data_IF_283909374072
#
_entry.id   IF_283909374072
#
_cell.length_a   1.000
_cell.length_b   1.000
_cell.length_c   1.000
_cell.angle_alpha   90.00
_cell.angle_beta   90.00
_cell.angle_gamma   90.00
#
_symmetry.space_group_name_H-M   'P 1'
#
loop_
_entity.id
_entity.type
_entity.pdbx_description
1 polymer ?
#
# COMPACT_ATOMS: atom_id res chain seq x y z
N UNK A 1 -27.19 90.71 42.99
CA UNK A 1 -26.62 91.77 43.37
C UNK A 1 -27.70 92.77 43.15
N UNK A 2 -28.77 92.83 42.66
CA UNK A 2 -29.98 94.02 42.63
C UNK A 2 -31.40 94.40 43.49
N UNK A 3 -31.29 93.48 44.55
CA UNK A 3 -32.28 93.88 45.75
C UNK A 3 -31.49 94.19 46.49
N UNK A 4 -30.27 94.16 47.10
CA UNK A 4 -29.60 94.93 48.29
C UNK A 4 -29.17 96.98 48.00
N UNK A 5 -29.54 97.32 46.63
CA UNK A 5 -29.31 98.47 46.48
C UNK A 5 -30.57 99.61 46.16
N UNK A 6 -31.51 98.53 46.45
CA UNK A 6 -32.95 99.27 46.44
C UNK A 6 -33.52 99.17 48.11
N UNK A 7 -32.65 98.78 49.04
CA UNK A 7 -33.58 98.98 50.40
C UNK A 7 -32.22 99.89 51.13
N UNK A 8 -30.62 100.33 50.30
CA UNK A 8 -30.35 101.18 51.06
C UNK A 8 -30.65 102.59 50.83
N UNK A 9 -31.16 102.81 49.43
CA UNK A 9 -31.90 103.98 48.90
C UNK A 9 -33.00 104.23 49.90
N UNK A 10 -33.90 103.60 50.48
CA UNK A 10 -35.35 104.06 50.82
C UNK A 10 -34.88 104.38 52.67
N UNK A 11 -34.26 103.63 52.96
CA UNK A 11 -33.83 103.78 54.39
C UNK A 11 -32.82 105.45 54.53
N UNK A 12 -31.85 105.81 53.71
CA UNK A 12 -31.54 106.77 53.59
C UNK A 12 -32.42 108.41 52.96
N UNK A 13 -33.18 107.95 52.25
CA UNK A 13 -34.49 109.03 52.18
C UNK A 13 -35.22 109.13 53.08
N UNK A 14 -35.69 108.50 54.06
CA UNK A 14 -36.52 108.62 54.96
C UNK A 14 -35.96 109.13 56.44
N UNK A 15 -34.80 109.18 56.56
CA UNK A 15 -33.62 110.31 57.19
C UNK A 15 -33.48 110.95 57.25
N UNK A 16 -33.14 111.10 55.95
CA UNK A 16 -32.47 112.72 55.63
C UNK A 16 -34.20 113.57 55.27
N UNK A 17 -34.96 113.22 54.70
CA UNK A 17 -36.86 113.87 55.21
C UNK A 17 -36.82 113.96 56.29
N UNK A 18 -37.00 113.26 57.63
CA UNK A 18 -37.24 113.67 58.94
C UNK A 18 -35.94 114.89 59.57
N UNK A 19 -34.53 115.07 58.72
CA UNK A 19 -34.02 115.55 59.58
C UNK A 19 -34.31 117.37 59.07
N UNK A 20 -35.19 117.13 57.76
CA UNK A 20 -35.33 118.62 56.99
C UNK A 20 -36.52 119.45 57.42
N UNK A 21 -37.56 118.17 57.91
CA UNK A 21 -38.73 118.87 58.57
C UNK A 21 -38.54 119.30 59.93
N UNK A 22 -37.59 119.11 60.56
CA UNK A 22 -37.28 119.54 62.22
C UNK A 22 -36.64 120.71 62.04
N UNK A 23 -35.71 121.24 60.96
CA UNK A 23 -35.28 122.52 61.87
C UNK A 23 -36.02 123.72 61.55
N UNK A 24 -37.18 123.53 60.54
CA UNK A 24 -38.21 124.49 60.22
C UNK A 24 -38.98 124.56 61.45
N UNK A 25 -39.27 124.07 62.40
CA UNK A 25 -40.15 124.34 63.50
C UNK A 25 -38.99 125.28 64.04
N UNK A 26 -37.81 124.84 64.55
CA UNK A 26 -36.86 125.59 65.66
C UNK A 26 -36.49 127.22 64.87
N UNK A 27 -36.13 127.14 63.63
CA UNK A 27 -36.06 127.88 62.82
C UNK A 27 -36.67 129.02 62.83
N UNK A 28 -38.17 129.07 62.76
CA UNK A 28 -39.50 129.48 62.97
C UNK A 28 -39.46 130.37 64.34
N UNK A 29 -39.36 129.31 65.59
CA UNK A 29 -39.40 129.76 66.84
C UNK A 29 -38.76 130.79 67.44
N UNK A 30 -37.49 130.48 66.73
CA UNK A 30 -35.91 131.51 67.14
C UNK A 30 -36.14 132.41 66.14
N UNK A 31 -37.34 132.90 64.97
CA UNK A 31 -37.09 134.02 64.32
C UNK A 31 -38.28 134.68 65.03
N UNK A 32 -39.37 134.33 65.10
CA UNK A 32 -40.39 134.68 66.57
C UNK A 32 -39.88 135.44 67.53
N UNK A 33 -38.62 134.94 68.53
CA UNK A 33 -38.28 135.26 69.28
C UNK A 33 -37.02 136.40 69.06
N UNK A 34 -36.90 136.35 68.06
CA UNK A 34 -35.98 137.39 67.21
C UNK A 34 -36.61 139.09 67.22
N UNK A 35 -37.87 138.90 66.40
CA UNK A 35 -39.06 140.10 66.46
C UNK A 35 -39.35 141.20 67.47
N UNK A 36 -39.36 139.94 68.46
CA UNK A 36 -40.16 140.54 70.10
C UNK A 36 -38.86 141.24 70.65
N UNK A 37 -37.77 140.89 70.86
CA UNK A 37 -36.81 141.51 71.41
C UNK A 37 -36.54 142.64 71.26
N UNK A 38 -36.92 143.41 69.46
CA UNK A 38 -36.72 144.20 68.86
C UNK A 38 -37.66 145.08 69.12
N UNK A 39 -39.01 144.81 69.88
CA UNK A 39 -40.32 145.32 70.31
C UNK A 39 -40.41 146.07 71.58
N UNK A 40 -39.17 145.78 72.70
CA UNK A 40 -38.98 145.65 73.88
C UNK A 40 -39.12 147.83 74.31
N UNK A 41 -40.37 147.88 74.96
CA UNK A 41 -40.38 149.41 74.82
C UNK A 41 -39.33 150.16 75.44
N UNK A 42 -38.74 151.26 75.44
CA UNK A 42 -38.03 152.09 76.55
C UNK A 42 -39.08 152.61 77.11
N UNK A 43 -37.88 153.22 78.64
CA UNK A 43 -37.86 153.68 79.37
C UNK A 43 -39.18 154.38 79.70
N UNK A 44 -39.69 155.26 80.40
CA UNK A 44 -40.45 156.52 80.23
C UNK A 44 -40.79 156.82 81.60
N UNK A 45 -40.57 157.98 82.03
CA UNK A 45 -40.59 159.30 83.15
C UNK A 45 -41.56 159.19 83.37
N UNK A 46 -42.21 158.63 84.64
CA UNK A 46 -43.52 159.07 85.14
C UNK A 46 -43.86 160.88 85.31
N UNK A 47 -45.01 160.66 84.57
CA UNK A 47 -45.50 162.53 84.52
C UNK A 47 -45.73 162.94 85.97
N UNK A 48 -45.33 163.97 85.79
CA UNK A 48 -45.39 164.91 87.57
C UNK A 48 -46.41 166.22 87.08
N UNK A 49 -47.39 166.32 88.03
CA UNK A 49 -48.15 167.79 88.21
C UNK A 49 -47.31 169.22 88.04
N UNK A 50 -48.09 170.20 87.34
CA UNK A 50 -47.37 171.66 87.27
C UNK A 50 -46.79 172.32 88.80
N UNK A 51 -45.11 172.13 88.22
CA UNK A 51 -44.69 173.13 90.19
C UNK A 51 -44.50 174.44 89.81
N UNK A 52 -44.80 175.11 88.97
CA UNK A 52 -44.94 176.94 88.72
C UNK A 52 -46.18 177.08 88.11
N UNK A 53 -46.52 178.24 88.19
CA UNK A 53 -47.58 179.45 87.55
C UNK A 53 -47.48 180.27 87.63
N UNK A 54 -48.18 181.40 86.64
CA UNK A 54 -48.44 182.41 86.61
C UNK A 54 -47.25 183.02 85.60
N UNK A 55 -47.05 184.06 85.35
CA UNK A 55 -46.31 184.86 84.48
C UNK A 55 -44.70 184.62 84.57
N UNK A 56 -44.02 183.91 83.46
CA UNK A 56 -42.61 184.08 83.94
C UNK A 56 -42.19 182.77 84.67
N UNK A 57 -43.37 182.15 85.60
CA UNK A 57 -42.71 180.59 86.40
C UNK A 57 -42.52 181.13 87.64
N UNK A 58 -42.38 182.65 88.08
CA UNK A 58 -41.96 183.02 89.42
C UNK A 58 -43.18 183.16 90.67
N UNK A 59 -44.03 182.00 90.21
CA UNK A 59 -45.18 181.81 91.14
C UNK A 59 -45.40 180.41 91.55
N UNK A 60 -45.49 180.06 92.92
CA UNK A 60 -45.73 178.35 92.52
C UNK A 60 -46.72 178.31 92.64
N UNK A 61 -47.44 176.88 92.23
CA UNK A 61 -48.66 176.48 91.37
C UNK A 61 -49.53 175.59 92.05
N UNK A 62 -50.30 175.98 92.89
CA UNK A 62 -51.01 175.33 93.71
C UNK A 62 -51.84 174.29 92.78
N UNK A 63 -51.60 172.94 93.22
CA UNK A 63 -51.86 171.53 92.26
C UNK A 63 -53.19 171.62 92.50
N UNK A 64 -53.90 171.92 91.71
CA UNK A 64 -55.81 171.82 91.22
C UNK A 64 -55.97 169.69 91.54
N UNK A 65 -56.63 169.52 92.62
CA UNK A 65 -57.78 167.88 91.98
C UNK A 65 -57.58 167.47 90.35
N UNK A 66 -57.84 168.92 89.81
CA UNK A 66 -57.63 168.26 88.17
C UNK A 66 -56.70 167.98 87.73
N UNK A 67 -55.50 168.40 88.43
CA UNK A 67 -54.43 168.14 87.85
C UNK A 67 -53.74 166.57 88.89
N UNK A 68 -54.03 166.19 89.24
CA UNK A 68 -54.09 165.24 90.51
C UNK A 68 -54.47 164.22 90.16
N UNK A 69 -55.60 164.48 89.19
CA UNK A 69 -56.68 163.33 88.70
C UNK A 69 -55.98 163.05 87.52
N UNK A 70 -55.74 164.13 86.57
CA UNK A 70 -55.02 164.02 85.39
C UNK A 70 -53.39 162.67 85.53
N UNK A 71 -52.67 162.96 86.45
CA UNK A 71 -51.50 162.35 87.04
C UNK A 71 -51.88 161.07 87.31
N UNK A 72 -53.31 161.02 88.10
CA UNK A 72 -53.17 159.38 88.29
C UNK A 72 -54.26 158.78 87.16
N UNK A 73 -54.56 159.11 86.03
CA UNK A 73 -54.75 158.53 85.06
C UNK A 73 -53.59 158.59 83.76
N UNK A 74 -52.94 159.16 83.75
CA UNK A 74 -51.64 159.06 83.30
C UNK A 74 -50.85 158.15 84.17
N UNK A 75 -50.82 158.20 84.97
CA UNK A 75 -50.22 156.82 85.82
C UNK A 75 -50.61 155.65 85.50
N UNK A 76 -52.35 155.22 85.59
CA UNK A 76 -52.69 154.23 85.44
C UNK A 76 -53.04 154.23 84.26
N UNK A 77 -52.62 154.69 83.07
CA UNK A 77 -53.27 154.12 81.41
C UNK A 77 -51.42 153.41 81.55
N UNK A 78 -50.55 154.00 81.80
CA UNK A 78 -49.24 153.68 82.11
C UNK A 78 -48.84 152.55 82.74
N UNK A 79 -49.44 152.36 83.80
CA UNK A 79 -49.61 151.06 84.71
C UNK A 79 -50.04 149.67 83.89
N UNK A 80 -51.10 150.42 83.05
CA UNK A 80 -51.78 149.38 82.16
C UNK A 80 -50.93 149.06 80.56
N UNK A 81 -50.49 149.93 80.28
CA UNK A 81 -49.31 149.99 79.26
C UNK A 81 -48.36 148.97 79.52
N UNK A 82 -47.55 149.23 80.96
CA UNK A 82 -46.54 148.40 81.33
C UNK A 82 -47.54 146.78 82.04
N UNK A 83 -48.11 146.77 82.09
CA UNK A 83 -48.86 145.12 82.17
C UNK A 83 -48.78 144.32 81.06
N UNK A 84 -49.19 145.43 80.01
CA UNK A 84 -49.76 144.53 78.52
C UNK A 84 -48.59 144.04 78.01
N UNK A 85 -47.46 144.97 78.35
CA UNK A 85 -46.03 144.39 77.65
C UNK A 85 -45.13 142.99 78.63
N UNK A 86 -45.42 143.22 80.10
CA UNK A 86 -44.98 142.24 80.99
C UNK A 86 -46.43 140.86 80.36
N UNK A 87 -46.88 140.91 80.57
CA UNK A 87 -47.97 139.89 80.41
C UNK A 87 -47.52 138.84 78.64
N UNK A 88 -46.85 139.84 77.40
CA UNK A 88 -46.08 139.38 76.44
C UNK A 88 -45.08 138.90 76.57
N UNK A 89 -44.16 139.86 77.50
CA UNK A 89 -42.44 139.42 77.91
C UNK A 89 -42.83 137.42 78.55
N UNK A 90 -44.22 137.52 79.50
CA UNK A 90 -44.57 136.25 80.00
C UNK A 90 -44.46 135.29 78.84
N UNK A 91 -45.65 135.35 78.18
CA UNK A 91 -46.00 134.49 76.84
C UNK A 91 -45.12 134.08 75.78
N UNK A 92 -43.64 135.11 75.60
CA UNK A 92 -42.81 134.84 74.74
C UNK A 92 -41.44 134.22 75.77
N UNK A 93 -41.57 134.26 77.17
CA UNK A 93 -40.57 133.29 78.01
C UNK A 93 -40.77 131.81 77.75
N UNK A 94 -42.46 131.72 78.10
CA UNK A 94 -42.59 130.05 77.64
C UNK A 94 -42.39 130.04 76.09
N UNK A 95 -42.34 130.42 75.17
CA UNK A 95 -42.32 130.37 73.86
C UNK A 95 -40.61 129.54 73.77
N UNK A 96 -39.52 130.80 74.65
CA UNK A 96 -38.01 130.37 74.55
C UNK A 96 -38.29 128.85 75.33
N UNK A 97 -39.03 128.83 76.52
CA UNK A 97 -39.29 127.70 77.18
C UNK A 97 -39.35 126.60 76.24
N UNK A 98 -40.68 126.27 74.89
CA UNK A 98 -41.08 125.51 74.56
C UNK A 98 -40.04 125.07 72.95
N UNK A 99 -39.55 126.33 72.95
CA UNK A 99 -38.16 126.15 72.08
C UNK A 99 -36.91 125.28 72.63
N UNK A 100 -36.56 125.42 73.67
CA UNK A 100 -35.30 124.57 74.14
C UNK A 100 -35.93 123.30 74.45
N UNK A 101 -37.33 123.12 74.65
CA UNK A 101 -37.68 121.82 75.33
C UNK A 101 -37.72 121.08 73.94
N UNK A 102 -38.32 121.55 72.77
CA UNK A 102 -37.83 121.22 71.39
C UNK A 102 -36.59 120.65 71.04
N UNK A 103 -35.90 121.21 71.01
CA UNK A 103 -34.26 121.21 71.14
C UNK A 103 -34.22 120.10 71.93
N UNK A 104 -33.88 120.22 73.15
CA UNK A 104 -33.59 118.60 73.93
C UNK A 104 -34.32 117.48 73.00
N UNK A 105 -35.51 117.51 73.15
CA UNK A 105 -36.46 115.98 72.66
C UNK A 105 -36.21 115.62 71.26
N UNK A 106 -35.98 116.78 70.42
CA UNK A 106 -35.87 116.06 68.73
C UNK A 106 -34.13 115.92 68.61
N UNK A 107 -33.63 117.26 68.80
CA UNK A 107 -31.98 116.94 68.40
C UNK A 107 -30.87 116.25 69.18
N UNK A 108 -31.48 115.91 70.14
CA UNK A 108 -30.51 115.16 71.38
C UNK A 108 -30.96 113.72 70.62
N UNK A 109 -31.96 113.30 70.60
CA UNK A 109 -32.71 112.18 70.24
C UNK A 109 -32.12 111.42 68.43
N UNK A 110 -31.90 112.70 67.95
CA UNK A 110 -31.68 112.30 66.47
C UNK A 110 -29.90 111.98 66.13
N UNK A 111 -29.49 112.58 67.50
CA UNK A 111 -27.82 112.05 67.77
C UNK A 111 -27.46 110.71 68.42
N UNK A 112 -28.52 110.49 69.34
CA UNK A 112 -28.65 109.37 70.55
C UNK A 112 -28.94 108.14 68.66
N UNK A 113 -29.86 108.53 67.90
CA UNK A 113 -30.13 107.45 66.93
C UNK A 113 -28.93 107.20 66.06
N UNK A 114 -28.23 108.25 65.62
CA UNK A 114 -26.81 108.51 64.78
C UNK A 114 -25.68 107.46 65.53
N UNK A 115 -25.76 107.80 66.33
CA UNK A 115 -24.65 107.11 67.18
C UNK A 115 -24.93 105.81 67.71
N UNK A 116 -26.22 105.44 67.44
CA UNK A 116 -26.75 103.93 67.66
C UNK A 116 -26.60 103.13 66.33
N UNK A 117 -26.64 104.17 65.30
CA UNK A 117 -26.84 103.06 63.77
C UNK A 117 -25.22 102.99 63.31
N UNK A 118 -24.21 104.47 63.69
CA UNK A 118 -23.19 104.27 63.69
C UNK A 118 -22.50 103.07 64.69
N UNK A 119 -22.74 103.01 66.40
CA UNK A 119 -21.97 101.71 66.77
C UNK A 119 -22.93 100.37 66.10
N UNK A 120 -23.89 100.32 65.43
CA UNK A 120 -24.55 98.89 64.90
C UNK A 120 -23.26 98.82 63.46
N UNK A 121 -22.57 99.90 62.82
CA UNK A 121 -22.17 99.75 61.55
C UNK A 121 -20.71 99.32 62.04
N UNK A 122 -20.13 99.68 62.92
CA UNK A 122 -19.07 99.44 63.44
C UNK A 122 -18.98 97.85 63.95
N UNK A 123 -19.66 97.47 64.38
CA UNK A 123 -20.35 96.00 65.32
C UNK A 123 -20.55 95.42 64.09
N UNK A 124 -20.65 95.37 62.80
CA UNK A 124 -21.43 94.63 61.39
C UNK A 124 -19.74 94.57 60.70
N UNK A 125 -18.96 95.73 60.81
CA UNK A 125 -17.48 96.07 60.24
C UNK A 125 -16.45 95.04 61.05
N UNK A 126 -16.52 94.71 62.37
CA UNK A 126 -16.11 94.26 63.37
C UNK A 126 -16.24 92.61 62.90
N UNK A 127 -17.18 92.27 62.95
CA UNK A 127 -17.71 90.77 62.44
C UNK A 127 -17.66 90.26 60.83
N UNK A 128 -17.51 91.16 60.03
CA UNK A 128 -17.02 91.28 58.82
C UNK A 128 -15.23 91.19 58.90
N UNK A 129 -14.60 92.05 59.94
CA UNK A 129 -12.98 91.00 59.88
C UNK A 129 -12.83 89.62 60.24
N UNK A 130 -14.07 89.56 61.46
CA UNK A 130 -13.62 88.52 61.92
C UNK A 130 -13.81 87.29 60.90
N UNK A 131 -14.79 87.25 60.12
CA UNK A 131 -15.38 86.43 59.09
C UNK A 131 -13.65 86.40 57.75
N UNK A 132 -13.44 87.38 57.87
CA UNK A 132 -12.36 87.34 56.73
C UNK A 132 -11.21 86.40 57.20
N UNK A 133 -10.99 86.88 58.66
CA UNK A 133 -9.88 85.98 59.47
C UNK A 133 -10.30 84.35 59.42
N UNK A 134 -11.18 83.85 59.64
CA UNK A 134 -11.75 82.28 59.51
C UNK A 134 -11.15 82.25 57.97
N UNK A 135 -11.68 82.83 56.99
CA UNK A 135 -11.65 82.42 55.58
C UNK A 135 -10.22 82.51 55.28
N UNK A 136 -9.65 82.87 55.52
CA UNK A 136 -8.36 83.17 55.17
C UNK A 136 -7.91 81.70 56.06
N UNK A 137 -8.05 81.55 57.37
CA UNK A 137 -7.51 80.15 57.92
C UNK A 137 -7.88 79.00 56.88
N UNK A 138 -9.01 78.77 56.83
CA UNK A 138 -9.72 77.70 55.88
C UNK A 138 -8.84 77.89 54.08
N UNK A 139 -8.52 79.28 53.62
CA UNK A 139 -8.03 78.90 52.90
C UNK A 139 -6.43 78.15 53.23
N UNK A 140 -5.94 78.68 53.90
CA UNK A 140 -4.53 78.57 54.26
C UNK A 140 -4.05 76.53 54.75
N UNK A 141 -5.56 76.63 55.19
CA UNK A 141 -5.89 74.49 55.63
C UNK A 141 -5.66 73.96 53.66
N UNK A 142 -6.55 74.58 53.14
CA UNK A 142 -6.99 73.95 51.86
C UNK A 142 -5.53 74.15 51.04
N UNK A 143 -5.05 74.95 51.08
CA UNK A 143 -3.59 74.83 50.11
C UNK A 143 -2.68 74.09 50.88
N UNK A 144 -2.83 73.88 52.33
CA UNK A 144 -1.83 72.70 52.60
C UNK A 144 -2.61 71.15 52.41
N UNK A 145 -3.69 71.27 52.26
CA UNK A 145 -4.38 69.54 51.94
C UNK A 145 -3.88 69.61 50.31
N UNK A 146 -4.11 70.58 49.82
CA UNK A 146 -3.52 70.04 48.30
C UNK A 146 -2.38 69.90 47.88
N UNK A 147 -1.10 70.94 48.60
CA UNK A 147 -0.05 70.06 49.10
C UNK A 147 0.72 68.88 49.15
N UNK A 148 -0.38 68.04 50.14
CA UNK A 148 0.15 66.62 50.70
C UNK A 148 -0.50 66.00 49.12
N UNK A 149 -1.94 66.41 49.00
CA UNK A 149 -2.31 65.64 48.22
C UNK A 149 -1.28 65.87 46.67
N UNK A 150 -0.48 66.54 46.10
CA UNK A 150 0.42 66.82 44.77
C UNK A 150 1.19 65.82 45.30
N UNK A 151 1.86 66.00 46.69
CA UNK A 151 3.22 65.13 46.67
C UNK A 151 2.72 63.82 47.14
N UNK A 152 1.95 63.21 47.48
CA UNK A 152 1.52 61.77 47.21
C UNK A 152 1.26 61.39 45.71
N UNK A 153 0.64 62.30 45.26
CA UNK A 153 0.80 61.47 43.53
C UNK A 153 1.72 62.27 42.42
N UNK A 154 3.22 62.68 43.45
CA UNK A 154 4.15 62.77 43.20
C UNK A 154 5.28 61.62 43.08
N UNK A 155 4.78 61.12 44.44
CA UNK A 155 5.57 59.83 44.72
C UNK A 155 4.57 58.67 44.15
N UNK A 156 3.26 58.72 44.12
CA UNK A 156 2.92 57.42 42.95
C UNK A 156 3.55 57.59 41.67
N UNK A 157 3.41 58.85 40.63
CA UNK A 157 4.01 58.95 39.50
C UNK A 157 5.77 58.36 39.81
N UNK A 158 6.29 58.82 40.82
CA UNK A 158 8.18 57.62 40.53
C UNK A 158 8.15 56.88 40.90
N UNK A 159 6.78 56.06 41.43
CA UNK A 159 7.00 54.51 41.90
C UNK A 159 6.66 54.07 40.46
N UNK A 160 5.55 54.24 39.74
CA UNK A 160 5.07 54.21 38.57
C UNK A 160 6.16 53.47 37.53
N UNK A 161 6.92 55.46 37.34
CA UNK A 161 8.36 55.52 36.41
C UNK A 161 9.58 54.35 36.82
N UNK A 162 9.60 54.21 38.51
CA UNK A 162 10.38 52.76 38.27
C UNK A 162 9.92 51.51 38.42
N UNK A 163 9.29 51.34 37.91
CA UNK A 163 8.69 50.13 36.92
C UNK A 163 9.77 49.89 35.86
N UNK A 164 10.74 49.41 36.01
CA UNK A 164 11.22 49.57 34.47
C UNK A 164 10.93 48.24 33.70
N UNK A 165 9.91 47.39 33.83
CA UNK A 165 9.55 46.62 32.88
C UNK A 165 7.79 46.79 33.01
N UNK A 166 7.49 48.10 32.88
CA UNK A 166 5.91 48.12 32.60
C UNK A 166 5.96 47.96 30.86
N UNK A 167 7.05 48.67 30.28
CA UNK A 167 6.67 48.44 28.58
C UNK A 167 7.33 46.94 28.54
N UNK A 168 7.68 45.54 29.50
CA UNK A 168 7.35 44.37 29.16
C UNK A 168 5.93 43.42 29.23
N UNK A 169 4.85 44.14 30.12
CA UNK A 169 3.64 43.74 29.83
C UNK A 169 3.62 43.62 28.59
N UNK A 170 3.58 44.45 27.33
CA UNK A 170 3.52 44.41 25.74
C UNK A 170 4.37 43.63 25.47
N UNK A 171 5.70 43.10 25.21
CA UNK A 171 6.32 42.10 25.13
C UNK A 171 5.78 40.80 25.45
N UNK A 172 5.81 40.91 26.72
CA UNK A 172 4.51 39.10 27.21
C UNK A 172 3.69 38.80 26.72
N UNK A 173 2.83 39.95 26.03
CA UNK A 173 1.56 39.74 25.29
C UNK A 173 2.17 39.21 23.88
N UNK A 174 2.90 40.33 23.41
CA UNK A 174 3.68 39.65 21.95
C UNK A 174 4.06 38.20 21.76
N UNK A 175 4.54 37.77 22.81
CA UNK A 175 5.39 36.69 23.04
C UNK A 175 4.41 35.63 23.14
N UNK A 176 3.00 35.78 24.07
CA UNK A 176 2.08 34.81 23.99
C UNK A 176 1.33 34.40 23.09
N UNK A 177 1.12 35.35 22.10
CA UNK A 177 0.75 35.81 20.99
C UNK A 177 1.33 35.00 19.91
N UNK A 178 2.28 34.96 19.67
CA UNK A 178 3.50 34.05 19.02
C UNK A 178 3.46 33.01 19.30
N UNK A 179 3.25 32.59 20.68
CA UNK A 179 2.96 31.08 21.51
C UNK A 179 1.62 30.13 20.80
N UNK A 180 0.50 31.27 21.28
CA UNK A 180 -0.64 30.64 20.66
C UNK A 180 -0.61 30.37 19.19
N UNK A 181 0.41 30.98 18.40
CA UNK A 181 0.18 30.68 17.22
C UNK A 181 0.97 29.92 16.83
N UNK A 182 2.03 29.34 17.41
CA UNK A 182 2.97 28.21 17.34
C UNK A 182 1.90 27.02 17.74
N UNK A 183 1.43 27.28 18.90
CA UNK A 183 0.66 26.07 19.55
C UNK A 183 -0.40 25.42 18.49
N UNK A 184 -1.45 26.26 18.18
CA UNK A 184 -1.99 26.23 16.82
C UNK A 184 -1.72 25.38 15.58
N UNK A 185 -0.56 25.54 15.52
CA UNK A 185 0.38 25.39 14.58
C UNK A 185 1.30 23.76 14.55
N UNK A 186 1.49 23.75 15.89
CA UNK A 186 2.10 22.05 16.24
C UNK A 186 0.90 20.87 16.31
N UNK A 187 -0.81 21.30 17.06
CA UNK A 187 -1.80 21.30 16.91
C UNK A 187 -2.06 20.44 15.60
N UNK A 188 -2.29 21.31 14.81
CA UNK A 188 -2.52 20.84 12.96
C UNK A 188 -1.38 19.78 12.52
N UNK A 189 -0.01 19.69 13.13
CA UNK A 189 1.03 18.85 12.56
C UNK A 189 0.65 17.33 13.58
N UNK A 190 0.40 17.52 14.65
CA UNK A 190 -0.35 16.72 15.35
C UNK A 190 -1.12 15.35 14.36
N UNK A 191 -2.31 16.09 14.79
CA UNK A 191 -3.50 15.88 13.27
C UNK A 191 -2.98 14.92 12.34
N UNK A 192 -1.94 16.01 11.40
CA UNK A 192 -1.47 15.61 10.11
C UNK A 192 -0.60 13.94 10.78
N UNK A 193 -0.27 13.88 11.81
CA UNK A 193 0.60 12.59 11.97
C UNK A 193 -0.07 11.56 12.58
N UNK A 194 -1.48 11.67 12.98
CA UNK A 194 -2.05 10.62 13.78
C UNK A 194 -2.86 10.00 12.96
N UNK A 195 -2.89 11.20 11.43
CA UNK A 195 -3.57 10.19 10.36
C UNK A 195 -2.65 9.33 9.18
N UNK A 196 -1.16 9.54 9.45
CA UNK A 196 0.06 9.19 8.49
C UNK A 196 0.01 7.97 9.64
N UNK A 197 0.09 7.88 11.17
CA UNK A 197 0.58 6.75 11.80
C UNK A 197 -0.83 5.87 11.47
N UNK A 198 -1.80 6.38 11.44
CA UNK A 198 -2.99 5.27 11.07
C UNK A 198 -3.01 4.39 9.77
N UNK A 199 -2.79 5.12 8.56
CA UNK A 199 -2.44 4.84 7.53
C UNK A 199 -1.11 4.09 7.61
N UNK A 200 -0.13 3.91 8.09
CA UNK A 200 1.03 2.70 8.12
C UNK A 200 0.55 1.91 8.97
N UNK A 201 -0.31 2.20 10.04
CA UNK A 201 -0.68 0.84 10.59
C UNK A 201 -1.94 -0.16 9.77
N UNK A 202 -2.25 0.37 8.85
CA UNK A 202 -3.62 -0.38 8.25
C UNK A 202 -2.18 -1.38 6.77
N UNK A 203 -1.35 -0.49 6.24
CA UNK A 203 0.06 -1.13 5.89
C UNK A 203 0.51 -1.63 6.38
N UNK A 204 1.11 -1.72 7.38
CA UNK A 204 1.59 -2.98 7.95
C UNK A 204 0.78 -4.13 8.69
N UNK A 205 -0.40 -4.14 8.89
CA UNK A 205 -1.45 -5.13 8.86
C UNK A 205 -1.49 -5.72 7.11
N UNK A 206 -1.47 -5.61 6.15
CA UNK A 206 -1.81 -5.98 4.93
C UNK A 206 -0.46 -6.27 4.61
N UNK A 207 0.88 -6.22 5.00
CA UNK A 207 2.57 -6.88 4.84
C UNK A 207 2.46 -8.16 5.76
N UNK A 208 1.54 -7.99 7.51
CA UNK A 208 1.63 -9.20 8.02
C UNK A 208 0.24 -10.03 6.76
N UNK A 209 -0.37 -9.61 6.38
CA UNK A 209 -1.21 -10.66 6.29
C UNK A 209 -0.66 -11.39 5.07
N UNK A 210 0.36 -10.21 3.89
CA UNK A 210 0.92 -11.02 3.14
C UNK A 210 1.97 -11.67 3.86
N UNK A 211 2.65 -11.68 4.76
CA UNK A 211 3.69 -12.76 5.02
C UNK A 211 3.26 -13.95 5.40
N UNK A 212 2.09 -13.87 5.84
CA UNK A 212 1.38 -15.38 6.17
C UNK A 212 1.25 -15.88 4.90
N UNK A 213 0.54 -15.83 3.90
CA UNK A 213 0.43 -15.96 2.99
C UNK A 213 1.30 -16.94 2.15
N UNK A 214 2.64 -15.90 2.15
CA UNK A 214 3.87 -16.25 1.21
C UNK A 214 4.74 -17.59 2.47
N UNK A 215 4.16 -17.63 3.79
CA UNK A 215 4.75 -18.30 4.80
C UNK A 215 3.76 -19.86 4.61
N UNK A 216 2.97 -19.83 4.20
CA UNK A 216 2.11 -20.85 3.90
C UNK A 216 1.88 -21.63 2.64
N UNK A 217 2.35 -20.79 1.44
CA UNK A 217 3.02 -21.02 -0.11
C UNK A 217 4.39 -21.57 0.12
N UNK A 218 5.02 -21.14 1.27
CA UNK A 218 6.60 -21.89 1.25
C UNK A 218 6.55 -23.00 1.71
N UNK A 219 5.68 -23.00 3.17
CA UNK A 219 5.34 -24.36 3.38
C UNK A 219 4.95 -25.56 2.12
N UNK A 220 3.67 -25.25 1.94
CA UNK A 220 3.40 -26.16 0.46
C UNK A 220 4.22 -26.55 -0.79
N UNK A 221 5.18 -25.71 -0.70
CA UNK A 221 6.15 -25.79 -2.17
C UNK A 221 7.49 -26.99 -1.17
N UNK A 222 7.41 -26.70 0.23
CA UNK A 222 8.53 -27.29 0.47
C UNK A 222 8.08 -28.78 0.52
N UNK A 223 6.88 -29.22 1.37
CA UNK A 223 6.25 -30.43 1.06
C UNK A 223 5.45 -31.48 -0.13
N UNK A 224 5.79 -30.33 -1.08
CA UNK A 224 5.40 -31.03 -2.71
C UNK A 224 7.00 -31.47 -3.06
N UNK A 225 7.86 -30.48 -2.83
CA UNK A 225 9.43 -31.02 -2.99
C UNK A 225 9.75 -32.41 -2.40
N UNK A 226 9.04 -32.09 -0.90
CA UNK A 226 9.64 -33.72 0.03
C UNK A 226 9.09 -35.07 -0.94
N UNK A 227 7.57 -34.64 -1.01
CA UNK A 227 6.59 -35.82 -1.84
C UNK A 227 7.31 -36.30 -3.45
N UNK A 228 7.88 -35.20 -4.16
CA UNK A 228 8.65 -35.49 -5.18
C UNK A 228 9.86 -35.95 -5.13
N UNK A 229 10.38 -35.58 -4.04
CA UNK A 229 11.60 -36.24 -3.68
C UNK A 229 12.03 -38.01 -3.44
N UNK A 230 11.16 -38.37 -2.38
CA UNK A 230 10.21 -39.39 -2.35
C UNK A 230 10.11 -40.32 -3.37
N UNK A 231 9.06 -39.48 -4.14
CA UNK A 231 8.84 -40.75 -5.58
C UNK A 231 9.91 -40.93 -6.47
N UNK A 232 10.67 -39.84 -6.54
CA UNK A 232 12.17 -40.02 -7.11
C UNK A 232 12.95 -41.21 -6.57
N UNK A 233 13.19 -41.43 -5.33
CA UNK A 233 14.10 -42.14 -4.78
C UNK A 233 13.31 -43.16 -4.94
N UNK A 234 11.78 -43.70 -4.37
CA UNK A 234 11.62 -45.13 -4.43
C UNK A 234 11.04 -45.48 -6.33
N UNK A 235 11.33 -44.66 -7.18
CA UNK A 235 11.15 -44.79 -8.72
C UNK A 235 13.00 -45.71 -8.92
N UNK A 236 14.12 -44.99 -8.41
CA UNK A 236 15.34 -45.30 -8.76
C UNK A 236 15.60 -46.69 -7.78
N UNK A 237 15.22 -47.10 -6.58
CA UNK A 237 14.96 -47.89 -5.56
C UNK A 237 14.60 -49.29 -6.65
N UNK A 238 13.06 -48.71 -7.31
CA UNK A 238 12.54 -50.50 -8.19
C UNK A 238 13.46 -50.39 -9.21
N UNK A 239 14.04 -49.41 -9.83
CA UNK A 239 14.92 -49.38 -11.14
C UNK A 239 16.23 -50.14 -10.83
N UNK A 240 16.87 -50.00 -9.27
CA UNK A 240 17.91 -50.54 -8.95
C UNK A 240 17.86 -52.42 -8.50
N UNK A 241 16.48 -52.55 -8.31
CA UNK A 241 16.51 -53.77 -7.98
C UNK A 241 15.76 -54.79 -9.39
N UNK A 242 15.13 -54.05 -10.08
CA UNK A 242 15.50 -54.16 -11.50
C UNK A 242 16.42 -54.24 -12.42
N UNK A 243 17.36 -53.43 -12.16
CA UNK A 243 18.64 -53.61 -12.94
C UNK A 243 19.34 -54.93 -12.22
N UNK A 244 19.11 -55.30 -10.80
CA UNK A 244 20.01 -56.60 -10.68
C UNK A 244 19.12 -57.94 -10.57
N UNK A 245 17.90 -57.58 -11.38
CA UNK A 245 17.40 -59.47 -11.84
C UNK A 245 17.78 -59.23 -12.93
N UNK A 246 17.91 -58.56 -14.20
CA UNK A 246 18.71 -58.34 -15.26
C UNK A 246 20.39 -58.94 -15.28
N UNK A 247 20.78 -58.50 -14.18
CA UNK A 247 22.11 -58.98 -13.90
C UNK A 247 22.46 -60.66 -13.61
N UNK A 248 21.58 -60.83 -12.47
CA UNK A 248 21.33 -62.03 -12.52
C UNK A 248 21.09 -63.04 -13.45
N UNK A 249 20.16 -62.75 -14.78
CA UNK A 249 20.00 -63.32 -15.50
C UNK A 249 20.72 -63.40 -16.69
N UNK A 250 21.44 -62.11 -16.93
CA UNK A 250 22.31 -62.18 -17.94
C UNK A 250 23.84 -63.08 -17.60
N UNK A 251 24.06 -63.24 -16.06
CA UNK A 251 25.24 -64.12 -15.45
C UNK A 251 24.75 -65.61 -16.09
N UNK A 252 23.30 -66.13 -15.55
CA UNK A 252 22.80 -67.25 -15.76
C UNK A 252 22.91 -67.29 -17.45
N UNK A 253 22.71 -66.72 -18.41
CA UNK A 253 22.83 -66.73 -20.10
C UNK A 253 24.19 -67.07 -20.57
N UNK A 254 25.35 -65.98 -19.54
CA UNK A 254 26.42 -66.32 -20.08
C UNK A 254 27.20 -67.68 -19.92
N UNK A 255 26.56 -68.29 -18.61
CA UNK A 255 27.24 -70.05 -18.05
C UNK A 255 26.18 -70.65 -19.00
N UNK A 256 24.56 -70.64 -19.36
CA UNK A 256 24.29 -71.73 -20.30
C UNK A 256 25.13 -71.55 -22.06
N UNK A 257 25.34 -70.33 -22.33
CA UNK A 257 26.45 -70.13 -23.44
C UNK A 257 27.55 -70.81 -23.54
N UNK A 258 28.40 -70.61 -22.23
CA UNK A 258 29.95 -71.68 -22.11
C UNK A 258 29.64 -72.74 -21.73
N UNK A 259 28.52 -73.43 -21.32
CA UNK A 259 28.18 -74.86 -21.56
C UNK A 259 27.66 -75.22 -22.55
N UNK A 260 26.94 -74.21 -23.80
CA UNK A 260 26.49 -75.26 -25.33
C UNK A 260 27.64 -75.04 -25.89
N UNK A 261 28.38 -73.92 -25.81
CA UNK A 261 29.74 -73.82 -26.37
C UNK A 261 31.04 -75.40 -26.11
N UNK A 262 30.49 -75.80 -25.21
CA UNK A 262 31.49 -76.73 -24.23
C UNK A 262 30.76 -78.16 -25.24
N UNK A 263 29.51 -78.25 -25.00
CA UNK A 263 28.67 -79.16 -25.98
C UNK A 263 28.61 -79.42 -27.52
N UNK A 264 29.00 -78.04 -28.10
CA UNK A 264 29.07 -78.17 -29.53
C UNK A 264 30.71 -78.34 -29.68
N UNK A 265 31.55 -77.97 -28.85
CA UNK A 265 32.96 -78.44 -29.15
C UNK A 265 33.16 -79.99 -29.66
N UNK A 266 32.48 -80.79 -27.94
CA UNK A 266 32.23 -82.33 -28.25
C UNK A 266 31.80 -83.10 -29.62
N UNK A 267 30.32 -82.18 -29.53
CA UNK A 267 29.94 -82.54 -30.69
C UNK A 267 30.48 -82.62 -32.12
N UNK A 268 31.33 -82.03 -32.73
CA UNK A 268 32.40 -81.07 -33.51
C UNK A 268 33.59 -82.36 -33.43
N UNK A 269 34.29 -82.81 -32.34
CA UNK A 269 34.91 -83.77 -32.35
C UNK A 269 34.45 -84.74 -32.84
N UNK A 270 33.13 -85.57 -32.15
CA UNK A 270 32.54 -86.67 -32.69
C UNK A 270 32.48 -87.11 -33.90
N UNK A 271 31.85 -86.03 -34.44
CA UNK A 271 31.45 -86.05 -36.17
C UNK A 271 32.83 -85.78 -36.79
N UNK A 272 33.86 -85.34 -36.46
CA UNK A 272 35.02 -85.47 -36.85
C UNK A 272 35.40 -87.14 -36.64
N UNK A 273 35.64 -88.03 -35.85
CA UNK A 273 35.71 -88.87 -35.48
C UNK A 273 34.46 -90.09 -36.49
N UNK A 274 33.59 -89.73 -36.47
CA UNK A 274 32.65 -90.42 -37.22
C UNK A 274 32.75 -90.38 -39.00
N UNK A 275 32.99 -89.11 -38.83
CA UNK A 275 33.95 -88.69 -40.72
C UNK A 275 34.96 -89.47 -40.74
N UNK A 276 36.03 -90.03 -39.80
CA UNK A 276 36.71 -90.52 -40.04
C UNK A 276 36.79 -92.05 -40.62
N UNK A 277 36.04 -92.38 -39.52
CA UNK A 277 35.39 -93.92 -39.44
C UNK A 277 34.73 -94.61 -40.64
N UNK A 278 33.38 -93.43 -41.37
CA UNK A 278 33.67 -94.02 -42.53
C UNK A 278 34.13 -93.48 -43.60
N UNK A 279 35.61 -92.60 -43.59
CA UNK A 279 36.38 -92.81 -44.48
C UNK A 279 36.92 -94.07 -44.56
N UNK A 280 37.21 -94.75 -43.40
CA UNK A 280 38.40 -95.86 -43.47
C UNK A 280 37.40 -97.12 -43.66
N UNK A 281 36.49 -97.11 -43.47
CA UNK A 281 35.21 -97.95 -43.68
C UNK A 281 35.24 -98.02 -45.87
N UNK A 282 35.19 -96.52 -46.36
CA UNK A 282 35.06 -96.45 -47.62
C UNK A 282 36.53 -97.52 -48.28
N UNK A 283 37.50 -96.65 -47.55
CA UNK A 283 38.79 -97.07 -47.94
C UNK A 283 38.91 -98.79 -48.20
N UNK A 284 38.41 -99.38 -46.86
CA UNK A 284 38.42 -100.89 -46.46
C UNK A 284 37.73 -101.42 -47.71
N UNK A 285 36.52 -101.35 -47.51
CA UNK A 285 35.55 -102.46 -48.57
C UNK A 285 35.68 -101.56 -50.52
N UNK A 286 36.45 -100.41 -50.69
CA UNK A 286 37.50 -100.06 -52.11
C UNK A 286 38.30 -101.01 -52.31
N UNK A 287 39.43 -101.14 -51.32
CA UNK A 287 40.09 -102.38 -51.05
C UNK A 287 39.56 -103.80 -51.39
N UNK A 288 38.63 -104.08 -50.37
CA UNK A 288 38.28 -105.92 -50.93
C UNK A 288 37.79 -105.81 -52.17
N UNK A 289 36.77 -104.45 -52.58
CA UNK A 289 35.67 -104.82 -53.80
C UNK A 289 37.49 -105.23 -55.16
N UNK A 290 38.10 -104.38 -54.98
CA UNK A 290 39.23 -104.89 -56.09
C UNK A 290 39.78 -105.67 -55.88
N UNK A 291 39.91 -106.55 -54.54
CA UNK A 291 40.34 -107.56 -54.44
C UNK A 291 39.38 -108.80 -55.13
N UNK A 292 38.14 -108.36 -54.72
CA UNK A 292 37.33 -109.85 -55.17
C UNK A 292 37.00 -109.40 -56.88
N UNK A 293 37.18 -108.25 -57.43
CA UNK A 293 36.83 -108.57 -58.71
C UNK A 293 38.07 -109.35 -59.64
N UNK A 294 39.54 -109.10 -58.85
CA UNK A 294 40.49 -109.21 -59.49
C UNK A 294 40.54 -110.78 -59.14
N UNK A 295 40.37 -111.43 -57.87
CA UNK A 295 40.10 -113.04 -57.95
C UNK A 295 38.66 -113.78 -58.56
N UNK A 296 37.98 -113.01 -59.00
CA UNK A 296 36.86 -113.25 -60.08
C UNK A 296 37.10 -113.20 -61.44
N UNK A 297 38.32 -112.26 -62.20
CA UNK A 297 38.45 -111.82 -62.79
C UNK A 297 39.46 -113.62 -63.62
N UNK A 298 40.41 -113.81 -62.23
CA UNK A 298 41.37 -114.72 -62.49
C UNK A 298 40.89 -116.02 -62.78
N UNK A 299 39.91 -116.04 -61.61
CA UNK A 299 38.71 -117.39 -61.91
C UNK A 299 38.32 -117.60 -63.35
N UNK A 300 37.72 -116.44 -63.68
CA UNK A 300 36.78 -116.32 -65.43
C UNK A 300 38.31 -116.64 -66.07
N UNK A 301 39.37 -116.09 -66.36
CA UNK A 301 40.63 -116.63 -67.33
C UNK A 301 40.95 -118.03 -67.32
N UNK A 302 40.72 -118.65 -65.82
CA UNK A 302 41.22 -120.04 -65.39
C UNK A 302 40.05 -120.92 -66.23
N UNK A 303 38.46 -120.36 -66.22
CA UNK A 303 37.48 -121.51 -66.64
C UNK A 303 37.65 -120.91 -68.21
N UNK A 304 37.75 -120.10 -68.53
CA UNK A 304 38.21 -119.48 -69.98
C UNK A 304 39.27 -120.37 -70.92
N UNK A 305 40.24 -120.75 -70.35
CA UNK A 305 41.68 -121.25 -70.38
C UNK A 305 41.13 -122.98 -70.57
N UNK A 306 40.48 -123.44 -69.18
CA UNK A 306 39.87 -124.91 -69.28
C UNK A 306 38.53 -124.99 -70.53
N UNK A 307 37.87 -124.23 -70.69
CA UNK A 307 36.89 -124.32 -71.81
C UNK A 307 37.46 -124.04 -73.08
N UNK A 308 38.33 -123.30 -73.74
CA UNK A 308 39.10 -122.92 -74.69
C UNK A 308 39.94 -124.78 -74.59
N UNK A 309 40.90 -125.29 -73.56
CA UNK A 309 41.40 -126.74 -74.07
C UNK A 309 40.05 -127.94 -74.29
N UNK A 310 39.26 -127.59 -73.75
CA UNK A 310 38.26 -128.45 -73.88
C UNK A 310 37.79 -128.58 -75.16
N UNK A 311 37.32 -127.13 -75.48
CA UNK A 311 37.48 -127.19 -77.06
C UNK A 311 38.52 -127.55 -78.52
N UNK A 312 39.46 -127.45 -77.79
CA UNK A 312 41.08 -128.02 -78.58
C UNK A 312 40.61 -129.75 -78.29
N UNK A 313 39.95 -130.05 -77.21
CA UNK A 313 40.07 -131.55 -77.18
C UNK A 313 38.90 -131.92 -77.97
N UNK A 314 37.91 -131.68 -78.04
CA UNK A 314 36.91 -132.13 -79.19
C UNK A 314 36.96 -131.83 -80.15
N UNK A 315 37.70 -130.83 -80.74
CA UNK A 315 38.16 -130.63 -82.21
C UNK A 315 38.48 -132.02 -82.64
N UNK A 316 40.04 -132.21 -81.89
CA UNK A 316 40.73 -132.96 -82.24
C UNK A 316 40.27 -134.76 -81.98
N UNK A 317 38.94 -134.93 -81.47
CA UNK A 317 38.53 -136.24 -81.31
C UNK A 317 37.60 -136.48 -82.80
N UNK A 318 36.72 -135.03 -83.10
CA UNK A 318 35.72 -134.74 -84.46
C UNK A 318 36.80 -134.88 -85.40
N UNK A 319 38.24 -134.95 -85.38
CA UNK A 319 39.24 -135.42 -86.53
C UNK A 319 39.92 -136.34 -86.70
N UNK A 320 40.01 -137.03 -85.60
CA UNK A 320 39.97 -138.23 -85.48
C UNK A 320 39.18 -139.11 -85.91
N UNK A 321 37.66 -139.27 -85.32
CA UNK A 321 36.26 -139.90 -86.12
C UNK A 321 36.22 -139.78 -87.70
N UNK A 322 36.69 -138.61 -88.09
CA UNK A 322 36.45 -138.26 -89.34
C UNK A 322 37.75 -139.19 -90.25
N UNK A 323 39.01 -139.31 -89.72
CA UNK A 323 40.33 -140.05 -90.25
C UNK A 323 39.71 -141.47 -90.00
N UNK A 324 39.26 -142.10 -88.73
CA UNK A 324 38.48 -143.71 -88.46
C UNK A 324 37.63 -144.08 -89.87
N UNK A 325 36.95 -143.02 -89.87
CA UNK A 325 35.65 -143.25 -91.29
C UNK A 325 36.28 -143.31 -92.65
N UNK A 326 37.10 -142.50 -92.81
CA UNK A 326 37.81 -142.42 -94.11
C UNK A 326 38.44 -144.02 -94.58
N UNK A 327 39.40 -144.36 -93.27
CA UNK A 327 40.08 -145.62 -92.87
C UNK A 327 39.10 -146.84 -93.30
N UNK A 328 38.14 -146.88 -92.95
CA UNK A 328 36.87 -147.83 -92.42
C UNK A 328 35.92 -148.20 -94.03
N UNK A 329 35.79 -146.37 -95.02
CA UNK A 329 35.49 -146.76 -96.14
C UNK A 329 36.52 -147.71 -97.33
N UNK A 330 37.62 -147.41 -96.83
CA UNK A 330 38.79 -147.35 -98.19
C UNK A 330 39.37 -149.46 -97.78
N UNK A 331 38.92 -149.76 -96.55
CA UNK A 331 38.82 -151.26 -96.27
C UNK A 331 37.95 -152.22 -96.61
N UNK A 332 36.65 -151.06 -96.98
CA UNK A 332 35.36 -151.63 -97.41
C UNK A 332 35.45 -152.05 -99.19
N UNK A 333 35.91 -150.82 -99.25
CA UNK A 333 35.91 -151.08 -101.44
C UNK A 333 37.06 -152.71 -101.65
N UNK A 334 38.56 -152.11 -100.75
CA UNK A 334 39.49 -153.33 -101.16
C UNK A 334 38.30 -155.04 -100.62
N UNK A 335 37.79 -154.98 -99.55
CA UNK A 335 37.20 -156.18 -99.37
C UNK A 335 36.11 -156.60 -101.19
N UNK A 336 35.29 -155.60 -101.02
CA UNK A 336 34.04 -155.89 -102.05
C UNK A 336 34.94 -156.40 -103.46
N UNK A 337 35.98 -155.70 -103.84
CA UNK A 337 36.68 -156.00 -104.98
C UNK A 337 37.08 -157.76 -105.12
N UNK A 338 37.34 -157.64 -104.31
CA UNK A 338 37.96 -159.29 -103.66
C UNK A 338 37.10 -160.26 -104.46
N UNK A 339 36.09 -160.22 -103.84
CA UNK A 339 34.83 -161.16 -103.75
C UNK A 339 34.30 -161.12 -105.66
N UNK A 340 34.36 -159.91 -105.47
CA UNK A 340 33.66 -159.84 -107.17
C UNK A 340 34.69 -160.14 -107.80
N UNK A 341 36.07 -160.18 -107.70
CA UNK A 341 36.99 -160.99 -108.67
C UNK A 341 36.70 -162.77 -108.54
N UNK A 342 36.62 -163.29 -106.82
CA UNK A 342 36.50 -164.60 -107.16
C UNK A 342 35.08 -164.93 -107.54
N UNK A 343 34.27 -164.41 -107.39
CA UNK A 343 32.66 -164.57 -108.70
C UNK A 343 32.78 -164.60 -110.19
N UNK A 344 33.94 -164.12 -110.51
CA UNK A 344 34.25 -163.92 -112.06
C UNK A 344 35.48 -164.94 -112.63
N UNK A 345 35.92 -165.37 -111.48
CA UNK A 345 36.95 -166.76 -111.90
C UNK A 345 35.71 -167.85 -111.72
N UNK A 346 34.83 -168.08 -111.08
CA UNK A 346 34.04 -169.26 -110.66
C UNK A 346 32.99 -169.18 -111.78
N UNK A 347 32.60 -168.01 -112.37
CA UNK A 347 31.80 -167.57 -114.06
C UNK A 347 32.86 -168.21 -115.09
N UNK A 348 34.16 -168.14 -114.88
CA UNK A 348 34.84 -168.42 -116.34
C UNK A 348 35.14 -169.80 -116.02
N UNK A 349 35.53 -170.91 -114.79
CA UNK A 349 35.82 -172.26 -114.39
C UNK A 349 34.28 -172.96 -115.18
N UNK A 350 32.99 -172.40 -114.91
CA UNK A 350 31.50 -172.84 -115.31
C UNK A 350 31.37 -172.83 -117.11
N UNK A 351 32.19 -171.62 -117.65
CA UNK A 351 32.21 -171.55 -118.68
C UNK A 351 32.78 -172.74 -119.36
N UNK A 352 34.29 -172.48 -119.21
CA UNK A 352 35.25 -173.94 -119.82
C UNK A 352 34.54 -175.58 -119.54
N UNK A 353 33.60 -175.44 -118.13
CA UNK A 353 32.92 -176.58 -117.92
C UNK A 353 31.66 -176.76 -118.96
N UNK A 354 30.98 -175.74 -119.15
CA UNK A 354 30.11 -175.66 -119.98
C UNK A 354 30.32 -175.83 -121.81
N UNK A 355 32.07 -175.39 -122.05
CA UNK A 355 32.55 -175.48 -123.22
C UNK A 355 33.08 -177.04 -123.40
N UNK A 356 33.50 -177.64 -122.16
CA UNK A 356 34.00 -179.15 -122.46
C UNK A 356 32.98 -180.47 -122.90
N UNK A 357 32.37 -179.69 -122.36
CA UNK A 357 30.58 -181.00 -122.36
C UNK A 357 30.22 -180.39 -123.80
N UNK A 358 30.08 -179.20 -124.41
CA UNK A 358 29.34 -178.50 -125.40
C UNK A 358 30.21 -179.79 -126.94
N UNK A 359 31.62 -179.36 -126.54
CA UNK A 359 32.85 -180.08 -127.83
C UNK A 359 32.61 -181.31 -127.50
N UNK A 360 33.01 -182.48 -126.49
CA UNK A 360 32.32 -183.30 -126.39
C UNK A 360 30.93 -183.93 -126.77
N UNK A 361 29.81 -183.36 -126.91
CA UNK A 361 28.57 -183.35 -127.28
C UNK A 361 28.61 -183.31 -128.77
N UNK A 362 29.96 -182.94 -129.13
CA UNK A 362 29.97 -182.62 -130.66
C UNK A 362 30.22 -183.80 -131.48
N UNK A 363 31.48 -184.23 -130.58
CA UNK A 363 32.46 -185.12 -131.42
C UNK A 363 32.15 -185.96 -131.14
N UNK A 364 30.76 -186.82 -130.35
CA UNK A 364 30.38 -188.34 -130.22
C UNK A 364 29.27 -188.20 -131.19
N UNK A 365 28.81 -187.48 -132.32
CA UNK A 365 28.08 -187.50 -133.03
C UNK A 365 28.14 -186.77 -134.48
N UNK A 366 29.76 -187.20 -134.64
CA UNK A 366 30.41 -187.17 -136.54
C UNK A 366 31.43 -188.51 -136.38
N UNK A 367 31.93 -189.35 -135.00
CA UNK A 367 32.26 -189.96 -135.62
C UNK A 367 31.24 -191.48 -134.94
N UNK A 368 31.36 -192.16 -135.73
CA UNK A 368 30.43 -193.62 -135.77
C UNK A 368 29.02 -193.36 -136.15
N UNK A 369 28.81 -192.71 -136.44
CA UNK A 369 27.87 -193.05 -137.88
C UNK A 369 28.56 -194.26 -138.93
N UNK A 370 29.17 -194.02 -138.79
CA UNK A 370 30.48 -194.81 -139.93
C UNK A 370 29.85 -196.65 -139.65
N UNK A 371 29.41 -196.46 -137.72
CA UNK A 371 29.09 -198.60 -137.69
C UNK A 371 27.92 -198.80 -138.16
N UNK A 372 26.96 -197.81 -138.51
CA UNK A 372 25.47 -198.13 -139.06
C UNK A 372 25.67 -198.62 -140.23
N UNK A 373 26.90 -198.29 -140.97
CA UNK A 373 27.17 -198.75 -142.47
C UNK A 373 27.31 -200.08 -142.76
N UNK A 374 27.57 -200.87 -142.00
CA UNK A 374 28.48 -202.18 -141.97
C UNK A 374 27.31 -203.67 -141.66
N UNK A 375 27.06 -203.82 -140.61
CA UNK A 375 25.91 -204.32 -140.04
C UNK A 375 24.67 -204.29 -140.27
N UNK A 376 24.28 -203.34 -140.98
CA UNK A 376 23.14 -203.33 -141.81
C UNK A 376 23.43 -204.98 -143.24
N UNK A 377 24.48 -204.87 -143.52
CA UNK A 377 24.36 -206.16 -144.53
C UNK A 377 24.34 -207.50 -143.74
N UNK A 378 24.39 -207.75 -142.55
CA UNK A 378 24.53 -208.90 -141.80
C UNK A 378 23.20 -209.16 -140.98
N UNK A 379 22.27 -208.00 -141.47
CA UNK A 379 20.89 -208.46 -141.12
C UNK A 379 20.15 -208.92 -142.32
N UNK A 380 20.87 -208.77 -143.66
CA UNK A 380 20.57 -209.28 -145.05
C UNK A 380 20.77 -210.72 -145.46
N UNK A 381 22.22 -211.38 -144.33
CA UNK A 381 22.86 -212.80 -144.82
C UNK A 381 22.86 -213.94 -143.85
N UNK A 382 22.19 -213.81 -142.85
CA UNK A 382 21.35 -214.71 -142.33
C UNK A 382 19.72 -214.98 -142.50
N UNK A 383 19.21 -214.21 -143.48
CA UNK A 383 18.20 -214.41 -144.29
C UNK A 383 17.27 -215.81 -144.72
N UNK A 384 18.15 -217.05 -144.21
CA UNK A 384 17.86 -218.40 -144.03
C UNK A 384 18.04 -219.42 -142.85
N UNK A 385 18.03 -220.21 -142.42
CA UNK A 385 16.96 -221.04 -142.95
C UNK A 385 16.87 -222.88 -142.06
N UNK A 386 18.41 -223.17 -141.74
CA UNK A 386 18.96 -224.18 -141.26
C UNK A 386 20.07 -223.90 -141.13
N UNK A 387 21.28 -223.31 -141.65
CA UNK A 387 21.51 -222.76 -142.72
C UNK A 387 20.80 -221.53 -142.84
#
# INVERSE_FOLDING_TARGET
MTKIKTIERNSNNEQAVNVTTRSNSFDKKKNELKAFSQKLPKETELPCVPTSGGLFGLFNYDVKGSDLNRLTESIQDKMIEQNKVLVRTIQEFNTIYDTFSALDKEYIQGILVSLKAAEEANSKALKGIEGVQENQNEIKQIINQQKQVIQVLKNFKEKIEKIEHLADVDKIFAVFSTMQSNVKAIKAKVEAQELRVADLTDEMKALLSSQSVFQDDFNHLREIQVEQFQTVKQLVSNQNESISKIEAISKENNTNIETINKEVAIHGEKLGDLKRLIQDDIQTLSKKVARNNSELDAKLDSTTNEVTKNKINFENAIKELKVGIEQQEESMSVYLESELSRAKNEITELSLLIGSLSKVLKTTKIISITSIAITCVLVILIIIGVL
#
